data_IF_655827423317
#
_entry.id   IF_655827423317
#
_cell.length_a   1.000
_cell.length_b   1.000
_cell.length_c   1.000
_cell.angle_alpha   90.00
_cell.angle_beta   90.00
_cell.angle_gamma   90.00
#
_symmetry.space_group_name_H-M   'P 1'
#
loop_
_entity.id
_entity.type
_entity.pdbx_description
1 polymer ?
#
# COMPACT_ATOMS: atom_id res chain seq x y z
N UNK A 1 7.96 -29.38 37.40
CA UNK A 1 9.20 -30.40 36.55
C UNK A 1 8.33 -31.70 36.49
N UNK A 2 7.19 -32.35 37.00
CA UNK A 2 6.52 -33.65 36.78
C UNK A 2 5.49 -33.04 35.32
N UNK A 3 4.85 -32.12 35.90
CA UNK A 3 3.78 -31.77 34.41
C UNK A 3 4.49 -31.82 33.51
N UNK A 4 5.78 -30.56 33.40
CA UNK A 4 6.26 -30.88 31.86
C UNK A 4 7.06 -32.10 31.35
N UNK A 5 7.48 -32.84 32.02
CA UNK A 5 7.74 -34.04 31.93
C UNK A 5 6.96 -34.81 30.42
N UNK A 6 5.32 -35.54 31.55
CA UNK A 6 4.50 -35.63 30.78
C UNK A 6 3.65 -35.52 29.82
N UNK A 7 3.80 -33.53 29.53
CA UNK A 7 3.51 -32.91 29.00
C UNK A 7 4.53 -33.62 27.16
N UNK A 8 5.60 -33.42 27.60
CA UNK A 8 7.06 -33.81 26.68
C UNK A 8 6.54 -35.41 26.50
N UNK A 9 6.78 -36.10 27.10
CA UNK A 9 6.14 -37.94 26.75
C UNK A 9 4.85 -38.07 25.88
N UNK A 10 3.84 -37.39 26.19
CA UNK A 10 2.25 -37.05 25.50
C UNK A 10 3.12 -36.26 23.69
N UNK A 11 3.74 -35.19 23.81
CA UNK A 11 3.58 -34.85 22.64
C UNK A 11 5.19 -35.02 22.06
N UNK A 12 5.88 -36.26 22.50
CA UNK A 12 6.53 -37.01 20.96
C UNK A 12 5.62 -38.78 21.00
N UNK A 13 4.82 -38.70 22.11
CA UNK A 13 3.80 -40.14 21.31
C UNK A 13 3.03 -39.67 20.18
N UNK A 14 2.02 -38.44 20.54
CA UNK A 14 0.66 -38.30 19.49
C UNK A 14 1.43 -36.80 19.12
N UNK A 15 2.25 -36.15 18.64
CA UNK A 15 2.50 -35.10 18.44
C UNK A 15 2.01 -34.10 18.75
N UNK A 16 1.87 -32.46 17.82
CA UNK A 16 1.53 -31.48 18.25
C UNK A 16 0.27 -31.03 17.92
N UNK A 17 -0.73 -31.81 18.25
CA UNK A 17 -1.73 -31.67 18.37
C UNK A 17 -2.50 -31.68 19.97
N UNK A 18 -1.28 -32.13 20.65
CA UNK A 18 -1.67 -32.41 22.23
C UNK A 18 -1.18 -31.07 22.66
N UNK A 19 -0.17 -30.21 22.20
CA UNK A 19 -0.07 -28.70 22.95
C UNK A 19 -1.24 -28.22 22.88
N UNK A 20 -2.32 -28.28 21.41
CA UNK A 20 -3.43 -27.48 21.61
C UNK A 20 -4.38 -28.19 22.71
N UNK A 21 -4.84 -29.45 22.83
CA UNK A 21 -5.36 -29.98 23.51
C UNK A 21 -5.12 -29.76 24.78
N UNK A 22 -3.95 -29.71 25.41
CA UNK A 22 -3.84 -29.33 26.93
C UNK A 22 -3.79 -27.82 27.11
N UNK A 23 -3.65 -26.88 25.86
CA UNK A 23 -3.88 -25.10 26.31
C UNK A 23 -5.62 -25.27 26.28
N UNK A 24 -6.30 -25.88 25.78
CA UNK A 24 -7.66 -26.32 26.18
C UNK A 24 -8.37 -26.44 26.70
N UNK A 25 -7.67 -27.69 28.05
CA UNK A 25 -7.98 -28.45 28.85
C UNK A 25 -7.24 -27.31 29.95
N UNK A 26 -6.15 -26.68 29.92
CA UNK A 26 -5.77 -25.37 31.16
C UNK A 26 -6.73 -23.87 30.56
N UNK A 27 -6.84 -23.81 29.66
CA UNK A 27 -8.51 -22.83 29.49
C UNK A 27 -9.46 -22.92 30.36
N UNK A 28 -10.24 -24.55 30.18
CA UNK A 28 -11.38 -25.07 30.91
C UNK A 28 -10.86 -25.03 32.43
N UNK A 29 -10.17 -25.58 32.84
CA UNK A 29 -9.49 -25.31 34.63
C UNK A 29 -9.93 -23.95 35.12
N UNK A 30 -9.92 -23.02 34.22
CA UNK A 30 -9.81 -22.02 34.63
C UNK A 30 -11.14 -20.90 33.87
N UNK A 31 -12.18 -21.60 33.63
CA UNK A 31 -13.21 -21.09 33.22
C UNK A 31 -14.00 -20.32 33.37
N UNK A 32 -13.73 -20.43 34.90
CA UNK A 32 -14.93 -19.58 35.98
C UNK A 32 -14.38 -18.24 36.18
N UNK A 33 -13.00 -18.41 36.80
CA UNK A 33 -11.92 -17.58 36.74
C UNK A 33 -12.15 -16.36 35.92
N UNK A 34 -11.79 -16.85 34.68
CA UNK A 34 -11.46 -16.29 33.32
C UNK A 34 -12.94 -15.39 32.83
N UNK A 35 -14.07 -16.10 33.23
CA UNK A 35 -15.33 -15.68 33.08
C UNK A 35 -15.40 -14.81 34.45
N UNK A 36 -15.45 -14.48 35.12
CA UNK A 36 -15.07 -12.90 36.20
C UNK A 36 -14.48 -12.22 35.78
N UNK A 37 -14.11 -12.10 35.03
CA UNK A 37 -12.80 -10.98 34.74
C UNK A 37 -13.21 -10.15 33.45
N UNK A 38 -13.56 -8.58 34.04
CA UNK A 38 -14.15 -7.82 33.45
C UNK A 38 -13.03 -7.25 32.16
N UNK A 39 -12.09 -7.53 31.91
CA UNK A 39 -10.77 -6.62 31.46
C UNK A 39 -9.63 -7.31 30.57
N UNK A 40 -9.73 -7.15 29.45
CA UNK A 40 -8.17 -7.63 28.54
C UNK A 40 -6.65 -7.79 29.49
N UNK A 41 -6.43 -6.88 30.36
CA UNK A 41 -5.42 -6.83 31.30
C UNK A 41 -5.16 -8.25 32.03
N UNK A 42 -6.41 -8.43 33.03
CA UNK A 42 -6.61 -9.48 34.39
C UNK A 42 -6.87 -10.47 33.21
N UNK A 43 -7.46 -10.54 31.95
CA UNK A 43 -7.56 -11.86 31.30
C UNK A 43 -6.77 -11.97 30.65
N UNK A 44 -5.68 -11.05 30.28
CA UNK A 44 -4.03 -11.94 29.79
C UNK A 44 -3.06 -12.33 30.95
N UNK A 45 -2.86 -11.50 32.25
CA UNK A 45 -2.45 -12.32 33.27
C UNK A 45 -2.68 -13.46 33.70
N UNK A 46 -4.35 -13.78 33.99
CA UNK A 46 -4.95 -14.89 34.17
C UNK A 46 -4.23 -15.59 33.18
N UNK A 47 -4.64 -15.61 32.13
CA UNK A 47 -3.78 -16.34 30.90
C UNK A 47 -2.28 -17.02 30.96
N UNK A 48 -1.78 -16.05 31.24
CA UNK A 48 -0.42 -16.12 31.45
C UNK A 48 0.54 -16.69 32.57
N UNK A 49 -0.39 -16.47 33.71
CA UNK A 49 -0.08 -17.56 35.04
C UNK A 49 -1.02 -19.01 34.85
N UNK A 50 -1.91 -19.16 33.90
CA UNK A 50 -2.54 -20.60 33.70
C UNK A 50 -1.45 -21.93 33.67
N UNK A 51 -0.05 -21.67 32.64
CA UNK A 51 0.48 -22.65 32.98
C UNK A 51 1.33 -23.01 34.78
N UNK A 52 1.63 -21.85 34.85
CA UNK A 52 2.33 -22.12 36.16
C UNK A 52 1.67 -22.80 37.58
N UNK A 53 0.13 -22.20 37.70
CA UNK A 53 -0.81 -22.65 38.20
C UNK A 53 -1.57 -24.45 38.38
N UNK A 54 -0.48 -24.98 37.39
CA UNK A 54 -1.14 -26.50 36.52
C UNK A 54 -0.27 -27.37 37.98
N UNK A 55 -1.26 -27.66 38.69
CA UNK A 55 -0.44 -28.75 39.94
C UNK A 55 -0.39 -29.88 39.59
N UNK A 56 -2.02 -30.28 39.33
CA UNK A 56 -2.18 -31.97 38.98
C UNK A 56 -1.86 -32.08 37.30
N UNK A 57 -1.05 -32.74 37.19
CA UNK A 57 -1.06 -33.38 35.48
C UNK A 57 -1.95 -34.28 35.23
N UNK A 58 -2.76 -35.03 36.11
CA UNK A 58 -3.84 -35.99 35.65
C UNK A 58 -5.19 -35.84 35.12
N UNK A 59 -5.13 -35.01 36.10
CA UNK A 59 -6.45 -33.47 35.84
C UNK A 59 -6.67 -33.31 34.51
N UNK A 60 -5.34 -32.24 34.71
CA UNK A 60 -5.46 -31.00 33.03
C UNK A 60 -5.46 -32.14 31.87
N UNK A 61 -4.89 -33.87 31.83
CA UNK A 61 -4.59 -34.39 30.48
C UNK A 61 -6.31 -35.30 30.57
N UNK A 62 -6.63 -35.22 31.72
CA UNK A 62 -8.32 -35.58 31.54
C UNK A 62 -9.47 -34.42 30.91
N UNK A 63 -9.46 -33.61 31.19
CA UNK A 63 -9.87 -32.26 31.29
C UNK A 63 -9.63 -31.73 29.26
N UNK A 64 -8.24 -31.98 29.28
CA UNK A 64 -7.99 -31.65 27.90
C UNK A 64 -8.49 -32.42 26.78
N UNK A 65 -8.33 -33.76 27.04
CA UNK A 65 -9.33 -34.73 26.17
C UNK A 65 -10.66 -34.69 26.33
N UNK A 66 -11.24 -34.87 27.36
CA UNK A 66 -12.68 -34.43 27.49
C UNK A 66 -13.54 -32.98 26.39
N UNK A 67 -12.25 -32.25 26.41
CA UNK A 67 -12.74 -30.96 26.15
C UNK A 67 -12.52 -30.88 24.50
N UNK A 68 -11.50 -31.31 24.09
CA UNK A 68 -10.82 -31.90 22.53
C UNK A 68 -12.03 -32.25 21.88
N UNK A 69 -12.15 -34.05 22.49
CA UNK A 69 -12.85 -35.01 21.96
C UNK A 69 -14.78 -34.25 22.00
N UNK A 70 -14.77 -33.22 22.46
CA UNK A 70 -16.45 -32.66 21.99
C UNK A 70 -16.14 -31.40 21.29
N UNK A 71 -15.44 -31.17 20.40
CA UNK A 71 -14.78 -30.29 19.93
C UNK A 71 -15.28 -30.51 18.31
N UNK A 72 -16.16 -30.07 17.46
CA UNK A 72 -16.65 -31.01 16.11
C UNK A 72 -16.47 -29.92 15.32
N UNK A 73 -16.78 -29.53 13.78
CA UNK A 73 -16.44 -28.26 12.61
C UNK A 73 -17.93 -28.13 13.36
N UNK A 74 -18.77 -29.15 13.10
CA UNK A 74 -20.71 -28.36 13.70
C UNK A 74 -20.97 -27.66 15.27
N UNK A 75 -19.99 -28.05 15.86
CA UNK A 75 -20.13 -27.24 17.09
C UNK A 75 -19.28 -26.05 16.85
N UNK A 76 -18.17 -25.84 16.23
CA UNK A 76 -17.79 -24.86 16.28
C UNK A 76 -18.11 -23.26 15.26
N UNK A 77 -18.39 -23.88 14.33
CA UNK A 77 -19.69 -23.04 13.65
C UNK A 77 -20.77 -22.56 14.11
N UNK A 78 -21.73 -24.29 14.93
CA UNK A 78 -22.46 -23.52 15.69
C UNK A 78 -22.14 -22.44 16.90
N UNK A 79 -21.43 -22.67 17.50
CA UNK A 79 -20.90 -21.40 18.14
C UNK A 79 -20.83 -20.03 17.69
N UNK A 80 -19.76 -20.16 16.34
CA UNK A 80 -20.07 -19.10 15.78
C UNK A 80 -21.07 -18.29 15.27
N UNK A 81 -22.59 -19.04 14.73
CA UNK A 81 -23.01 -18.19 14.78
C UNK A 81 -23.58 -17.95 15.47
N UNK A 82 -24.03 -18.45 17.00
CA UNK A 82 -24.28 -17.77 18.07
C UNK A 82 -23.88 -16.14 18.49
N UNK A 83 -22.42 -16.60 18.02
CA UNK A 83 -21.35 -15.50 18.91
C UNK A 83 -21.73 -14.18 17.84
N UNK A 84 -21.84 -14.27 16.81
CA UNK A 84 -22.29 -13.47 15.29
C UNK A 84 -23.79 -12.92 16.02
N UNK A 85 -24.55 -13.48 16.23
CA UNK A 85 -25.38 -13.05 16.51
C UNK A 85 -25.78 -11.82 17.91
N UNK A 86 -24.92 -12.06 18.64
CA UNK A 86 -24.66 -11.12 19.66
C UNK A 86 -23.59 -10.48 19.36
N UNK A 87 -22.71 -9.96 18.58
CA UNK A 87 -21.78 -9.41 17.89
C UNK A 87 -23.38 -8.16 17.28
N UNK A 88 -23.94 -9.01 16.09
CA UNK A 88 -25.03 -8.46 15.42
C UNK A 88 -26.44 -7.72 16.32
N UNK A 89 -26.68 -8.58 16.94
CA UNK A 89 -27.77 -7.71 18.20
C UNK A 89 -27.39 -6.28 18.59
N UNK A 90 -26.18 -5.92 19.18
CA UNK A 90 -25.21 -5.45 19.98
C UNK A 90 -25.04 -4.05 18.89
N UNK A 91 -25.30 -4.34 17.44
CA UNK A 91 -25.26 -3.02 16.31
C UNK A 91 -26.82 -2.65 15.92
N UNK A 92 -27.95 -3.38 16.54
CA UNK A 92 -29.16 -2.65 16.32
C UNK A 92 -29.67 -3.20 14.67
N UNK A 93 -29.10 -4.36 13.91
CA UNK A 93 -29.45 -5.12 12.89
C UNK A 93 -30.63 -6.45 13.13
N UNK A 94 -31.89 -6.49 12.55
CA UNK A 94 -32.84 -7.34 12.65
C UNK A 94 -32.42 -8.30 11.57
N UNK A 95 -32.42 -9.11 11.63
CA UNK A 95 -31.96 -10.33 10.62
C UNK A 95 -32.40 -11.82 10.48
N UNK A 96 -33.74 -12.01 9.63
CA UNK A 96 -34.07 -13.51 9.59
C UNK A 96 -32.96 -14.78 9.24
N UNK A 97 -33.55 -15.22 9.96
CA UNK A 97 -32.13 -16.49 10.32
C UNK A 97 -32.34 -17.59 9.10
N UNK A 98 -33.04 -17.60 8.05
CA UNK A 98 -32.66 -18.46 7.02
C UNK A 98 -32.29 -18.05 6.04
N UNK A 99 -31.52 -16.92 5.27
CA UNK A 99 -30.83 -16.85 4.24
C UNK A 99 -29.81 -17.33 4.30
N UNK A 100 -29.19 -18.28 3.57
CA UNK A 100 -27.94 -18.59 3.19
C UNK A 100 -27.24 -18.54 2.14
N UNK A 101 -27.27 -17.39 1.07
CA UNK A 101 -26.93 -16.74 0.18
C UNK A 101 -27.98 -15.63 -0.38
N UNK A 102 -27.02 -14.01 0.29
CA UNK A 102 -27.12 -13.20 -0.15
C UNK A 102 -26.18 -11.96 1.03
N UNK A 103 -25.11 -12.00 0.58
CA UNK A 103 -24.43 -10.39 1.03
C UNK A 103 -25.28 -8.91 0.43
N UNK A 104 -26.28 -8.52 1.27
CA UNK A 104 -26.85 -7.41 1.03
C UNK A 104 -25.87 -6.61 0.25
N UNK A 105 -25.95 -5.74 -0.63
CA UNK A 105 -25.07 -4.65 -1.57
C UNK A 105 -24.87 -3.97 -0.69
N UNK A 106 -23.80 -3.39 0.44
CA UNK A 106 -23.27 -2.74 1.53
C UNK A 106 -22.98 -1.65 1.01
N UNK A 107 -24.52 -0.40 0.23
CA UNK A 107 -24.54 1.06 0.33
C UNK A 107 -23.89 1.57 1.68
N UNK A 108 -22.27 1.69 1.68
CA UNK A 108 -22.04 2.56 2.61
C UNK A 108 -22.68 3.50 2.94
N UNK A 109 -23.92 3.63 3.89
CA UNK A 109 -24.24 4.94 4.05
C UNK A 109 -22.86 5.28 5.63
N UNK A 110 -21.96 6.22 4.85
CA UNK A 110 -20.75 7.05 5.87
C UNK A 110 -21.34 7.21 7.71
N UNK A 111 -21.12 6.66 8.23
CA UNK A 111 -21.49 7.07 9.50
C UNK A 111 -20.19 8.01 9.82
N UNK A 112 -20.49 9.26 9.46
CA UNK A 112 -19.97 10.51 10.77
C UNK A 112 -19.96 9.88 12.29
N UNK A 113 -19.21 9.17 12.38
CA UNK A 113 -19.41 9.24 14.08
C UNK A 113 -18.83 10.01 14.88
N UNK A 114 -19.69 11.00 15.54
CA UNK A 114 -19.82 12.23 16.13
C UNK A 114 -18.23 12.07 17.27
N UNK A 115 -17.88 13.19 16.38
CA UNK A 115 -16.21 13.40 16.81
C UNK A 115 -16.65 13.86 18.78
N UNK A 116 -16.14 12.86 19.95
CA UNK A 116 -16.16 12.81 20.96
C UNK A 116 -15.53 13.97 21.14
N UNK A 117 -15.85 15.27 21.49
CA UNK A 117 -15.06 16.64 21.99
C UNK A 117 -14.68 16.45 23.14
N UNK A 118 -14.58 15.07 24.50
CA UNK A 118 -13.60 14.61 25.57
C UNK A 118 -12.39 14.33 25.23
N UNK A 119 -11.48 13.61 24.12
CA UNK A 119 -10.63 13.29 23.89
C UNK A 119 -9.55 14.40 24.21
N UNK A 120 -9.34 16.14 23.78
CA UNK A 120 -8.92 16.84 24.63
C UNK A 120 -8.96 17.74 25.34
N UNK A 121 -9.91 16.73 26.57
CA UNK A 121 -9.49 17.10 28.11
C UNK A 121 -8.76 16.00 28.28
N UNK A 122 -8.45 14.83 27.93
CA UNK A 122 -7.60 13.66 28.49
C UNK A 122 -6.31 14.23 28.01
N UNK A 123 -6.17 14.64 27.22
CA UNK A 123 -4.46 15.69 26.42
C UNK A 123 -3.78 16.51 27.59
N UNK A 124 -4.60 16.84 29.08
CA UNK A 124 -3.77 18.17 29.98
C UNK A 124 -4.63 17.48 31.02
N UNK A 125 -3.16 17.14 31.88
CA UNK A 125 -2.80 16.45 32.85
C UNK A 125 -4.36 16.42 34.13
N UNK A 126 -5.22 15.61 34.24
CA UNK A 126 -5.43 15.19 35.81
C UNK A 126 -5.14 13.41 35.78
N UNK A 127 -4.30 13.26 36.83
CA UNK A 127 -3.67 11.99 36.93
C UNK A 127 -4.81 10.70 37.41
N UNK A 128 -4.97 9.59 36.42
CA UNK A 128 -5.73 8.86 36.82
C UNK A 128 -5.87 7.79 35.22
N UNK A 129 -5.75 6.64 35.95
CA UNK A 129 -5.93 5.30 34.84
C UNK A 129 -4.80 5.00 33.55
N UNK A 130 -3.43 4.61 33.61
CA UNK A 130 -2.60 3.96 32.34
C UNK A 130 -3.44 2.80 31.76
N UNK A 131 -4.74 2.13 32.56
CA UNK A 131 -4.77 1.07 31.89
C UNK A 131 -5.88 1.15 30.70
N UNK A 132 -6.60 1.97 30.96
CA UNK A 132 -7.70 2.40 29.80
C UNK A 132 -6.81 3.15 28.16
N UNK A 133 -5.53 4.12 28.90
CA UNK A 133 -5.48 4.03 27.42
C UNK A 133 -4.57 3.21 26.94
N UNK A 134 -4.03 2.09 27.46
CA UNK A 134 -3.40 0.61 27.05
C UNK A 134 -4.64 0.34 25.56
N UNK A 135 -5.86 -0.11 26.16
CA UNK A 135 -6.68 -0.74 25.72
C UNK A 135 -7.55 0.01 24.44
N UNK A 136 -7.54 1.65 24.67
CA UNK A 136 -7.77 2.55 23.42
C UNK A 136 -6.98 2.60 22.33
N UNK A 137 -5.69 2.20 22.65
CA UNK A 137 -4.17 2.36 21.87
C UNK A 137 -4.22 1.10 20.75
N UNK A 138 -4.48 0.11 21.38
CA UNK A 138 -4.43 -1.25 20.79
C UNK A 138 -5.84 -1.60 19.87
N UNK A 139 -6.82 -1.02 20.03
CA UNK A 139 -8.06 -1.04 19.34
C UNK A 139 -8.07 -0.03 18.25
N UNK A 140 -7.60 1.08 18.62
CA UNK A 140 -7.36 1.99 17.70
C UNK A 140 -6.18 1.45 16.55
N UNK A 141 -5.13 0.99 16.62
CA UNK A 141 -4.04 0.51 16.19
C UNK A 141 -5.01 -0.75 14.90
N UNK A 142 -5.67 -1.64 15.52
CA UNK A 142 -5.99 -2.61 14.91
C UNK A 142 -7.57 -1.73 13.75
N UNK A 143 -8.24 -1.46 14.23
CA UNK A 143 -8.87 -0.17 13.42
C UNK A 143 -8.11 0.17 12.18
N UNK A 144 -7.20 1.03 12.07
CA UNK A 144 -6.13 1.60 11.48
C UNK A 144 -5.71 0.38 10.22
N UNK A 145 -5.09 -0.79 10.86
CA UNK A 145 -5.09 -1.66 9.93
C UNK A 145 -6.27 -2.44 8.98
N UNK A 146 -6.93 -2.27 9.77
CA UNK A 146 -8.61 -2.66 8.63
C UNK A 146 -8.92 -1.52 8.15
N UNK A 147 -8.74 -0.37 8.38
CA UNK A 147 -9.18 0.34 6.84
C UNK A 147 -8.20 0.41 5.77
N UNK A 148 -6.84 0.68 6.33
CA UNK A 148 -5.87 0.26 5.41
C UNK A 148 -5.97 -1.29 4.76
N UNK A 149 -6.10 -2.16 5.06
CA UNK A 149 -6.24 -3.25 4.30
C UNK A 149 -7.27 -3.36 3.45
N UNK A 150 -8.74 -3.49 3.84
CA UNK A 150 -9.79 -2.96 3.08
C UNK A 150 -9.88 -1.49 1.81
N UNK A 151 -8.74 -0.77 1.94
CA UNK A 151 -8.47 0.32 1.14
C UNK A 151 -7.85 -0.14 -0.37
N UNK A 152 -6.77 -1.25 -0.06
CA UNK A 152 -5.79 -1.84 -0.38
C UNK A 152 -6.57 -2.80 -1.21
N UNK A 153 -7.50 -3.53 -0.84
CA UNK A 153 -8.45 -4.44 -1.41
C UNK A 153 -9.26 -3.91 -2.26
N UNK A 154 -9.78 -2.78 -2.00
CA UNK A 154 -10.54 -1.59 -2.85
C UNK A 154 -9.97 -1.73 -3.98
N UNK A 155 -8.75 -0.96 -3.89
CA UNK A 155 -8.28 -1.06 -5.17
C UNK A 155 -7.59 -1.98 -5.83
N UNK A 156 -7.20 -3.48 -5.23
CA UNK A 156 -6.83 -4.53 -6.18
C UNK A 156 -7.93 -5.26 -6.95
N UNK A 157 -9.38 -5.52 -6.09
CA UNK A 157 -10.61 -5.83 -6.71
C UNK A 157 -11.05 -5.20 -8.21
N UNK A 158 -10.58 -3.60 -8.04
CA UNK A 158 -10.96 -2.73 -8.85
C UNK A 158 -10.18 -3.13 -10.34
N UNK A 159 -8.75 -3.35 -9.70
CA UNK A 159 -7.95 -3.96 -11.29
C UNK A 159 -9.01 -5.50 -11.43
N UNK A 160 -9.09 -6.33 -10.90
CA UNK A 160 -9.33 -7.62 -11.01
C UNK A 160 -10.65 -7.72 -11.68
N UNK A 161 -11.73 -6.51 -11.97
CA UNK A 161 -12.75 -6.46 -12.21
C UNK A 161 -12.84 -5.49 -13.64
N UNK A 162 -11.70 -4.56 -14.13
CA UNK A 162 -11.55 -4.40 -14.91
C UNK A 162 -10.76 -4.92 -16.08
N UNK A 163 -9.78 -5.63 -15.94
CA UNK A 163 -8.40 -6.35 -16.42
C UNK A 163 -8.59 -7.76 -16.05
N UNK A 164 -8.68 -8.71 -17.05
CA UNK A 164 -8.92 -10.06 -16.56
C UNK A 164 -7.66 -10.78 -16.34
N UNK A 165 -6.47 -10.11 -16.73
CA UNK A 165 -5.02 -10.74 -16.61
C UNK A 165 -4.77 -10.18 -15.26
N UNK A 166 -5.63 -9.75 -14.61
CA UNK A 166 -4.98 -9.76 -13.26
C UNK A 166 -6.21 -10.82 -11.97
N UNK A 167 -6.67 -11.31 -12.92
CA UNK A 167 -7.57 -12.09 -12.04
C UNK A 167 -7.06 -13.07 -11.12
N UNK A 168 -5.89 -13.12 -11.78
CA UNK A 168 -5.00 -15.27 -11.01
C UNK A 168 -4.02 -14.29 -9.50
N UNK A 169 -3.83 -12.85 -9.54
CA UNK A 169 -3.44 -11.64 -8.58
C UNK A 169 -3.62 -12.56 -7.20
N UNK A 170 -2.77 -12.92 -6.21
CA UNK A 170 -3.51 -13.58 -5.03
C UNK A 170 -3.58 -11.67 -4.01
N UNK A 171 -4.74 -11.74 -3.69
CA UNK A 171 -4.97 -10.42 -2.59
C UNK A 171 -4.75 -10.92 -0.95
N UNK A 172 -4.37 -11.96 -0.58
CA UNK A 172 -3.59 -12.06 0.76
C UNK A 172 -2.48 -11.77 0.68
N UNK A 173 -1.78 -11.08 1.79
CA UNK A 173 -0.90 -10.68 2.21
C UNK A 173 -0.09 -12.35 3.13
N UNK A 174 1.49 -11.93 2.26
CA UNK A 174 2.23 -13.18 2.71
C UNK A 174 3.08 -12.31 3.59
N UNK A 175 3.35 -12.62 5.28
CA UNK A 175 4.06 -12.41 5.79
C UNK A 175 5.21 -13.43 6.45
N UNK A 176 5.31 -14.46 5.46
CA UNK A 176 6.56 -15.08 6.00
C UNK A 176 8.10 -14.33 5.50
N UNK A 177 8.84 -14.70 6.22
CA UNK A 177 10.54 -14.35 6.25
C UNK A 177 10.74 -14.47 4.71
N UNK A 178 10.68 -15.62 4.10
CA UNK A 178 10.63 -16.17 2.53
C UNK A 178 10.30 -14.96 1.41
N UNK A 179 9.09 -14.27 1.70
CA UNK A 179 8.40 -13.36 1.40
C UNK A 179 9.23 -11.80 1.16
N UNK A 180 9.14 -12.02 2.53
CA UNK A 180 10.35 -10.41 2.87
C UNK A 180 11.05 -10.63 1.99
N UNK A 181 11.93 -11.39 2.30
CA UNK A 181 13.61 -11.30 1.80
C UNK A 181 13.98 -10.94 -0.11
N UNK A 182 12.68 -11.47 -0.56
CA UNK A 182 12.41 -11.11 -2.08
C UNK A 182 12.27 -10.10 -2.81
N UNK A 183 11.65 -9.06 -1.62
CA UNK A 183 11.40 -7.59 -2.27
C UNK A 183 12.11 -6.96 -3.38
N UNK A 184 13.46 -6.64 -2.76
CA UNK A 184 14.54 -5.91 -3.36
C UNK A 184 14.79 -6.81 -4.76
N UNK A 185 14.53 -7.99 -4.67
CA UNK A 185 15.09 -8.60 -5.83
C UNK A 185 13.78 -9.15 -6.75
N UNK A 186 12.59 -8.66 -6.44
CA UNK A 186 11.34 -8.55 -7.22
C UNK A 186 11.62 -7.25 -7.76
N UNK A 187 11.88 -6.08 -6.99
CA UNK A 187 11.78 -4.89 -7.36
C UNK A 187 13.07 -4.63 -8.27
N UNK A 188 14.04 -5.17 -8.45
CA UNK A 188 15.07 -5.15 -8.95
C UNK A 188 15.13 -5.70 -10.57
N UNK A 189 14.61 -6.79 -10.42
CA UNK A 189 13.59 -7.69 -11.71
C UNK A 189 12.74 -6.86 -12.76
N UNK A 190 11.75 -6.37 -11.82
CA UNK A 190 10.61 -5.44 -12.62
C UNK A 190 11.50 -4.13 -12.73
N UNK A 191 12.36 -3.95 -12.29
CA UNK A 191 13.00 -2.36 -12.86
C UNK A 191 13.63 -2.83 -13.43
N UNK A 192 15.01 -3.79 -13.98
CA UNK A 192 15.67 -3.86 -15.09
C UNK A 192 14.35 -4.28 -16.62
N UNK A 193 13.19 -5.11 -16.38
CA UNK A 193 12.87 -4.90 -17.40
C UNK A 193 11.66 -3.74 -17.69
N UNK A 194 11.66 -2.92 -17.58
CA UNK A 194 11.09 -1.82 -17.56
C UNK A 194 10.96 -1.25 -18.90
N UNK A 195 9.58 -1.41 -19.57
CA UNK A 195 9.74 -0.60 -20.96
C UNK A 195 9.36 0.96 -21.13
N UNK A 196 9.87 1.89 -21.89
CA UNK A 196 9.08 2.76 -22.41
C UNK A 196 8.11 2.85 -22.64
N UNK A 197 6.88 3.22 -22.57
CA UNK A 197 5.90 3.76 -23.27
C UNK A 197 5.29 5.15 -23.56
N UNK A 198 4.67 4.72 -24.73
CA UNK A 198 3.47 6.09 -25.30
C UNK A 198 2.09 6.26 -25.37
N UNK A 199 1.39 7.25 -25.38
CA UNK A 199 -0.01 7.17 -25.08
C UNK A 199 -0.30 7.96 -26.41
N UNK A 200 -0.98 7.07 -27.64
CA UNK A 200 -1.18 8.01 -28.44
C UNK A 200 -2.18 9.21 -28.58
N UNK A 201 -1.83 10.37 -28.73
CA UNK A 201 -2.19 11.71 -28.76
C UNK A 201 -3.78 11.70 -29.84
N UNK A 202 -3.05 11.05 -31.04
CA UNK A 202 -3.64 10.85 -32.46
C UNK A 202 -4.15 10.07 -32.48
N UNK A 203 -4.33 9.95 -34.07
CA UNK A 203 -4.28 8.47 -35.19
C UNK A 203 -3.40 8.55 -35.77
N UNK A 204 -2.94 7.46 -36.04
CA UNK A 204 -1.75 7.61 -37.03
C UNK A 204 -1.87 6.03 -37.39
N UNK A 205 -2.23 6.50 -39.19
CA UNK A 205 -2.93 5.21 -39.89
C UNK A 205 -1.48 4.52 -40.90
N UNK A 206 -1.41 3.52 -40.76
CA UNK A 206 -0.32 2.73 -41.19
C UNK A 206 -0.32 2.36 -42.94
N UNK A 207 0.10 3.11 -43.60
CA UNK A 207 0.66 2.94 -45.43
C UNK A 207 1.29 2.08 -45.89
N UNK A 208 2.91 2.24 -44.83
CA UNK A 208 3.84 0.75 -45.00
C UNK A 208 4.17 0.03 -44.12
N UNK A 209 4.54 -1.25 -44.44
CA UNK A 209 4.95 -2.05 -43.77
C UNK A 209 5.72 -1.93 -42.83
N UNK A 210 6.99 -1.20 -42.89
CA UNK A 210 7.79 -0.74 -41.75
C UNK A 210 7.03 0.28 -40.75
N UNK A 211 5.91 0.91 -40.87
CA UNK A 211 5.03 1.73 -39.95
C UNK A 211 4.06 0.87 -39.12
N UNK A 212 4.52 1.95 -37.84
CA UNK A 212 3.26 1.20 -36.50
C UNK A 212 2.37 1.92 -36.61
N UNK A 213 0.93 2.17 -37.12
CA UNK A 213 -0.39 2.27 -36.83
C UNK A 213 -0.76 1.81 -35.95
N UNK A 214 -1.61 3.12 -35.03
CA UNK A 214 -2.14 3.11 -33.84
C UNK A 214 -3.84 4.40 -33.71
N UNK A 215 -4.41 4.18 -32.72
CA UNK A 215 -5.33 4.91 -32.60
C UNK A 215 -5.02 5.55 -31.87
N UNK A 216 -5.46 6.77 -31.51
CA UNK A 216 -5.60 7.63 -30.06
C UNK A 216 -5.69 7.37 -29.18
N UNK A 217 -5.13 7.60 -28.03
CA UNK A 217 -5.14 6.46 -26.66
C UNK A 217 -4.60 5.13 -26.39
N UNK A 218 -4.06 5.01 -27.91
CA UNK A 218 -3.28 3.83 -27.58
C UNK A 218 -2.30 3.46 -27.05
N UNK A 219 -1.96 2.62 -26.29
CA UNK A 219 -0.48 2.20 -25.36
C UNK A 219 0.53 1.78 -26.34
N UNK A 220 1.78 2.44 -26.53
CA UNK A 220 2.75 1.97 -27.40
C UNK A 220 3.75 1.24 -26.57
N UNK A 221 4.62 0.25 -26.98
CA UNK A 221 5.43 -0.22 -26.19
C UNK A 221 6.64 0.68 -27.10
N UNK A 222 7.70 1.27 -26.30
CA UNK A 222 8.60 2.17 -27.24
C UNK A 222 9.80 1.55 -27.22
N UNK A 223 10.82 1.16 -28.32
CA UNK A 223 11.66 0.28 -28.38
C UNK A 223 12.39 0.33 -28.55
N UNK A 224 12.78 2.23 -29.47
CA UNK A 224 13.88 3.00 -30.06
C UNK A 224 13.21 4.53 -30.06
N UNK A 225 14.21 5.53 -29.84
CA UNK A 225 14.35 7.29 -29.60
C UNK A 225 15.46 7.51 -29.96
N UNK A 226 16.32 6.37 -30.81
CA UNK A 226 17.31 7.17 -31.60
C UNK A 226 17.50 8.18 -32.53
N UNK A 227 16.37 8.39 -33.12
CA UNK A 227 15.49 9.24 -34.24
C UNK A 227 14.52 10.41 -33.19
N UNK A 228 15.08 11.94 -33.27
CA UNK A 228 14.14 12.84 -32.18
C UNK A 228 12.56 12.70 -32.95
N UNK A 229 12.36 11.95 -34.26
CA UNK A 229 11.02 12.58 -34.59
C UNK A 229 10.75 11.21 -35.11
N UNK A 230 11.40 10.71 -35.34
CA UNK A 230 11.05 9.09 -35.48
C UNK A 230 11.19 7.69 -34.66
N UNK A 231 9.97 7.51 -34.06
CA UNK A 231 10.56 6.37 -32.86
C UNK A 231 9.78 4.75 -33.40
N UNK A 232 10.84 3.89 -33.00
CA UNK A 232 10.24 2.46 -33.20
C UNK A 232 9.55 2.09 -31.85
N UNK A 233 8.43 1.84 -32.28
CA UNK A 233 7.71 0.94 -30.90
C UNK A 233 6.97 -0.41 -31.67
N UNK A 234 6.17 -0.88 -30.73
CA UNK A 234 5.63 -2.24 -30.53
C UNK A 234 4.05 -1.97 -30.18
N UNK A 235 2.84 -2.52 -30.52
CA UNK A 235 1.53 -2.31 -30.20
C UNK A 235 0.67 -3.78 -30.77
N UNK A 236 -0.01 -4.37 -30.24
CA UNK A 236 -0.42 -5.67 -30.45
C UNK A 236 0.68 -6.35 -30.99
N UNK A 237 1.64 -6.78 -30.61
CA UNK A 237 2.63 -7.66 -31.39
C UNK A 237 3.02 -7.18 -32.66
N UNK A 238 2.63 -5.82 -33.29
CA UNK A 238 2.95 -5.03 -34.55
C UNK A 238 4.26 -4.48 -34.20
N UNK A 239 5.38 -4.50 -34.88
CA UNK A 239 6.60 -3.44 -34.29
C UNK A 239 6.68 -2.39 -35.86
N UNK A 240 7.00 -1.36 -35.98
CA UNK A 240 7.71 -0.59 -36.81
C UNK A 240 7.60 1.46 -36.22
N UNK A 241 7.92 1.97 -37.28
CA UNK A 241 8.51 3.48 -36.56
C UNK A 241 7.08 4.21 -36.52
N UNK A 242 7.15 5.36 -36.11
CA UNK A 242 5.68 5.90 -35.99
C UNK A 242 6.57 7.73 -35.54
N UNK A 243 5.89 8.57 -35.65
CA UNK A 243 6.14 10.00 -35.28
C UNK A 243 6.18 10.48 -34.02
N UNK A 244 7.29 10.88 -33.11
CA UNK A 244 7.32 10.93 -31.63
C UNK A 244 6.53 11.91 -31.58
N UNK A 245 6.19 13.04 -32.44
CA UNK A 245 5.23 14.34 -31.54
C UNK A 245 3.62 13.66 -31.94
N UNK A 246 3.56 12.73 -32.28
CA UNK A 246 1.93 12.34 -32.01
C UNK A 246 1.68 11.26 -30.47
N UNK A 247 2.45 11.16 -29.98
CA UNK A 247 2.08 10.31 -28.57
C UNK A 247 3.21 11.26 -27.58
N UNK A 248 2.21 10.60 -26.48
CA UNK A 248 2.77 11.43 -25.09
C UNK A 248 3.71 10.19 -24.66
N UNK A 249 5.06 10.30 -24.38
CA UNK A 249 5.61 9.63 -23.21
C UNK A 249 5.01 9.59 -22.00
N UNK A 250 4.79 7.97 -22.04
CA UNK A 250 4.64 7.11 -20.81
C UNK A 250 5.62 7.31 -19.74
N UNK A 251 5.78 7.64 -18.42
CA UNK A 251 6.71 7.25 -17.66
C UNK A 251 7.13 6.23 -17.47
N UNK A 252 8.41 6.00 -17.23
CA UNK A 252 9.09 4.60 -17.26
C UNK A 252 8.39 3.56 -16.35
N UNK A 253 7.51 2.97 -16.52
CA UNK A 253 6.48 2.12 -15.88
C UNK A 253 6.33 0.77 -15.07
N UNK A 254 6.81 0.13 -14.84
CA UNK A 254 7.17 -1.27 -14.17
C UNK A 254 6.17 -2.28 -14.85
N UNK A 255 5.47 -3.17 -15.18
CA UNK A 255 4.96 -4.36 -15.84
C UNK A 255 3.66 -3.74 -16.81
N UNK A 256 3.20 -4.37 -17.44
CA UNK A 256 2.61 -4.08 -18.36
C UNK A 256 1.42 -3.06 -18.28
N UNK A 257 1.38 -2.65 -19.34
CA UNK A 257 -0.04 -1.46 -19.03
C UNK A 257 -1.21 -1.70 -18.47
N UNK A 258 -2.00 -1.72 -17.85
CA UNK A 258 -3.32 -1.86 -17.80
C UNK A 258 -4.48 -0.54 -17.15
N UNK A 259 -4.99 -0.42 -18.09
CA UNK A 259 -6.01 0.56 -18.30
C UNK A 259 -7.02 0.86 -16.89
N UNK A 260 -7.00 -0.20 -15.97
CA UNK A 260 -7.66 0.02 -14.39
C UNK A 260 -7.02 0.70 -13.68
N UNK A 261 -5.41 1.28 -13.86
CA UNK A 261 -4.59 1.84 -12.90
C UNK A 261 -4.39 3.09 -14.08
N UNK A 262 -4.89 3.65 -14.64
CA UNK A 262 -4.99 4.69 -15.72
C UNK A 262 -5.72 5.79 -15.18
N UNK A 263 -5.19 6.84 -14.34
CA UNK A 263 -6.37 7.89 -14.08
C UNK A 263 -6.60 8.88 -15.67
N UNK A 264 -6.07 9.05 -16.46
CA UNK A 264 -6.52 9.48 -17.49
C UNK A 264 -7.42 8.71 -18.61
N UNK A 265 -7.93 7.51 -18.06
CA UNK A 265 -8.92 6.29 -18.72
C UNK A 265 -9.40 6.30 -17.96
N UNK A 266 -9.70 5.67 -16.68
CA UNK A 266 -10.24 5.13 -15.87
C UNK A 266 -10.35 6.22 -14.54
N UNK A 267 -11.24 7.39 -14.41
CA UNK A 267 -11.39 8.00 -13.05
C UNK A 267 -11.83 7.52 -11.97
N UNK A 268 -12.17 6.35 -11.94
CA UNK A 268 -12.12 5.16 -10.24
C UNK A 268 -11.41 5.17 -9.71
N UNK A 269 -10.00 5.01 -10.53
CA UNK A 269 -8.66 4.48 -9.53
C UNK A 269 -8.05 5.67 -8.89
N UNK A 270 -8.70 7.17 -9.40
CA UNK A 270 -7.98 8.33 -8.36
C UNK A 270 -9.07 8.68 -7.28
N UNK A 271 -10.25 8.33 -7.30
CA UNK A 271 -10.97 7.99 -5.96
C UNK A 271 -10.78 6.59 -4.97
N UNK A 272 -10.33 5.81 -5.06
CA UNK A 272 -9.44 4.44 -5.01
C UNK A 272 -8.63 5.32 -4.13
N UNK A 273 -7.65 5.43 -5.09
CA UNK A 273 -5.98 5.62 -4.46
C UNK A 273 -5.99 6.96 -3.55
N UNK A 274 -6.63 7.95 -4.35
CA UNK A 274 -6.55 9.29 -3.30
C UNK A 274 -7.58 9.60 -2.46
N UNK A 275 -9.23 9.35 -2.25
CA UNK A 275 -10.25 9.23 -1.64
C UNK A 275 -9.55 8.29 -0.77
N UNK A 276 -9.65 7.17 -0.61
CA UNK A 276 -9.36 5.86 0.38
C UNK A 276 -7.90 5.63 0.97
N UNK A 277 -6.87 5.19 -0.16
CA UNK A 277 -6.18 4.42 0.05
C UNK A 277 -4.80 5.71 0.98
N UNK A 278 -4.60 6.66 0.46
CA UNK A 278 -4.12 7.66 0.80
C UNK A 278 -4.34 8.32 2.26
N UNK A 279 -5.60 8.31 2.72
CA UNK A 279 -6.29 8.75 3.70
C UNK A 279 -6.00 7.63 5.14
N UNK A 280 -6.17 6.82 4.51
CA UNK A 280 -6.29 5.48 5.50
C UNK A 280 -4.54 4.78 5.72
N UNK A 281 -3.28 4.93 4.77
CA UNK A 281 -2.38 5.03 5.14
C UNK A 281 -2.12 6.26 5.29
N UNK A 282 -2.10 7.79 5.38
CA UNK A 282 -2.00 8.99 5.95
C UNK A 282 -2.16 8.36 7.69
N UNK A 283 -3.08 7.62 8.18
CA UNK A 283 -3.58 8.03 9.11
C UNK A 283 -2.76 6.55 10.31
N UNK A 284 -2.14 5.77 9.30
CA UNK A 284 -0.51 5.37 9.63
C UNK A 284 0.38 6.12 9.84
N UNK A 285 0.51 6.72 9.27
CA UNK A 285 2.02 7.91 9.53
C UNK A 285 1.59 9.12 10.47
N UNK A 286 0.44 9.14 10.74
CA UNK A 286 -0.04 9.93 11.71
C UNK A 286 -0.55 9.21 13.67
N UNK A 287 -0.56 7.91 13.46
CA UNK A 287 -0.19 7.11 14.46
C UNK A 287 1.13 7.75 15.13
N UNK A 288 0.90 8.43 16.67
CA UNK A 288 1.85 8.02 17.19
C UNK A 288 2.90 9.33 16.81
N UNK A 289 3.14 9.99 15.87
CA UNK A 289 3.64 11.55 15.23
C UNK A 289 3.69 12.35 16.75
N UNK A 290 5.13 12.06 16.79
CA UNK A 290 5.09 13.57 18.05
C UNK A 290 4.86 14.89 17.66
N UNK A 291 4.42 15.77 18.68
CA UNK A 291 3.90 17.27 18.41
C UNK A 291 5.24 17.81 18.27
N UNK A 292 5.37 19.18 17.99
CA UNK A 292 6.59 19.78 18.19
C UNK A 292 6.44 20.81 19.57
N UNK A 293 7.63 20.15 20.70
CA UNK A 293 7.48 20.88 21.79
C UNK A 293 7.78 22.29 22.22
N UNK A 294 8.19 23.46 20.95
CA UNK A 294 8.65 24.36 20.52
C UNK A 294 7.32 24.88 19.84
N UNK A 295 6.92 26.09 20.48
CA UNK A 295 5.85 26.74 20.25
C UNK A 295 5.15 26.92 18.01
N UNK A 296 4.47 26.37 18.23
CA UNK A 296 3.43 25.92 17.05
C UNK A 296 4.46 25.43 15.68
N UNK A 297 5.40 24.88 15.86
CA UNK A 297 5.91 23.89 14.89
C UNK A 297 4.77 23.38 13.83
N UNK A 298 4.81 22.93 12.45
CA UNK A 298 3.83 22.30 12.08
C UNK A 298 4.17 20.95 12.38
N UNK A 299 3.26 20.04 12.62
CA UNK A 299 3.70 18.35 12.57
C UNK A 299 2.55 17.40 11.45
N UNK A 300 3.46 16.99 10.82
CA UNK A 300 3.05 16.65 9.62
C UNK A 300 3.58 15.45 9.10
N UNK A 301 3.33 14.41 8.64
CA UNK A 301 3.96 13.11 7.94
C UNK A 301 4.96 13.75 6.97
N UNK A 302 4.75 14.33 5.92
CA UNK A 302 5.32 14.81 5.31
C UNK A 302 6.99 15.67 5.47
N UNK A 303 7.09 16.19 6.63
CA UNK A 303 8.25 16.70 7.16
C UNK A 303 9.26 15.40 7.45
N UNK A 304 8.50 14.65 8.21
CA UNK A 304 9.62 13.60 8.50
C UNK A 304 9.82 12.75 7.22
N UNK A 305 8.98 12.39 6.12
CA UNK A 305 9.55 12.02 5.13
C UNK A 305 10.56 12.27 4.02
N UNK A 306 10.75 14.10 4.18
CA UNK A 306 11.63 14.63 3.59
C UNK A 306 12.89 14.92 4.24
N UNK A 307 12.99 14.93 5.80
CA UNK A 307 13.87 14.41 6.27
C UNK A 307 14.88 12.97 6.31
N UNK A 308 14.22 11.91 6.29
CA UNK A 308 14.17 10.53 6.22
C UNK A 308 15.31 10.23 4.76
N UNK A 309 13.98 10.55 3.70
CA UNK A 309 14.31 10.39 2.46
C UNK A 309 16.18 11.51 2.18
N UNK A 310 15.74 12.39 2.47
CA UNK A 310 17.33 12.95 2.33
C UNK A 310 18.23 12.30 3.63
N UNK A 311 18.11 11.64 4.81
CA UNK A 311 18.95 11.33 5.40
C UNK A 311 19.61 9.77 4.61
N UNK A 312 18.95 8.93 4.08
CA UNK A 312 19.45 8.06 3.49
C UNK A 312 20.28 8.15 2.83
N UNK A 313 19.77 8.85 1.40
CA UNK A 313 21.06 9.44 0.75
C UNK A 313 22.51 9.85 0.43
N UNK A 314 22.35 10.50 2.03
CA UNK A 314 23.48 11.49 2.69
C UNK A 314 24.78 11.14 2.39
N UNK A 315 24.96 9.76 3.06
CA UNK A 315 26.00 8.90 2.97
C UNK A 315 27.28 9.13 1.39
N UNK A 316 25.94 8.91 0.38
CA UNK A 316 26.51 8.69 -1.28
C UNK A 316 26.18 10.20 -2.19
N UNK A 317 25.84 11.34 -1.66
CA UNK A 317 24.97 12.48 -1.51
C UNK A 317 25.79 12.84 -3.44
N UNK A 318 26.94 12.96 -3.08
CA UNK A 318 27.46 13.97 -4.44
C UNK A 318 27.98 12.99 -5.03
N UNK A 319 27.86 11.38 -5.06
CA UNK A 319 26.96 10.17 -6.25
C UNK A 319 26.02 10.34 -6.66
N UNK A 320 25.07 10.24 -5.66
CA UNK A 320 23.45 9.95 -6.14
C UNK A 320 23.17 11.63 -6.78
N UNK A 321 23.37 12.80 -6.11
CA UNK A 321 22.85 14.07 -6.33
C UNK A 321 23.76 14.05 -8.16
N UNK A 322 24.50 14.33 -8.12
CA UNK A 322 25.11 14.11 -9.37
C UNK A 322 24.80 13.60 -10.39
N UNK A 323 24.69 11.97 -10.24
CA UNK A 323 23.95 11.45 -11.37
C UNK A 323 22.61 11.56 -11.53
N UNK A 324 21.48 11.80 -10.40
CA UNK A 324 20.38 12.24 -10.49
C UNK A 324 20.32 13.97 -11.50
N UNK A 325 21.10 14.67 -11.01
CA UNK A 325 21.02 16.18 -11.67
C UNK A 325 21.29 15.71 -13.44
N UNK A 326 22.47 15.11 -13.51
CA UNK A 326 23.23 14.84 -14.92
C UNK A 326 22.25 14.62 -15.76
N UNK A 327 21.89 13.11 -14.76
CA UNK A 327 20.18 12.68 -16.24
C UNK A 327 19.46 13.07 -16.40
N UNK A 328 18.33 13.75 -15.13
CA UNK A 328 17.85 14.98 -15.71
C UNK A 328 17.96 15.93 -16.69
N UNK A 329 19.13 16.44 -16.32
CA UNK A 329 19.28 17.88 -16.85
C UNK A 329 19.84 17.55 -18.76
N UNK A 330 20.28 16.64 -18.92
CA UNK A 330 21.21 16.14 -20.45
C UNK A 330 20.21 14.99 -20.80
N UNK A 331 18.80 14.76 -19.93
CA UNK A 331 18.10 13.14 -20.79
C UNK A 331 19.06 12.00 -21.25
N UNK A 332 19.59 11.96 -20.33
CA UNK A 332 20.69 10.63 -20.21
C UNK A 332 20.01 9.58 -19.83
N UNK A 333 20.18 8.87 -20.92
CA UNK A 333 19.24 7.28 -20.28
C UNK A 333 20.10 6.95 -18.96
N UNK A 334 19.40 6.17 -18.12
CA UNK A 334 19.65 5.75 -17.00
C UNK A 334 20.80 4.65 -17.49
N UNK A 335 21.69 4.51 -17.91
CA UNK A 335 22.37 3.38 -18.27
C UNK A 335 22.44 2.17 -17.35
N UNK A 336 21.88 0.83 -17.99
CA UNK A 336 21.25 0.11 -17.08
C UNK A 336 21.13 0.11 -15.42
N UNK A 337 21.61 1.00 -14.89
CA UNK A 337 21.52 0.75 -13.72
C UNK A 337 19.88 1.52 -13.03
N UNK A 338 19.73 0.12 -12.06
CA UNK A 338 18.37 0.18 -11.25
C UNK A 338 18.93 0.69 -9.90
N UNK A 339 18.10 2.10 -9.91
CA UNK A 339 18.25 3.00 -8.80
C UNK A 339 17.86 2.42 -7.87
N UNK A 340 18.33 2.49 -6.41
CA UNK A 340 17.61 1.76 -5.41
C UNK A 340 16.49 2.62 -4.64
N UNK A 341 15.80 1.53 -4.21
CA UNK A 341 14.15 2.66 -3.13
C UNK A 341 14.45 3.70 -2.74
N UNK A 342 15.83 3.54 -2.03
CA UNK A 342 16.20 5.00 -1.26
C UNK A 342 16.51 6.01 -2.15
N UNK A 343 17.00 6.35 -3.31
CA UNK A 343 17.63 7.14 -3.82
C UNK A 343 15.84 7.02 -5.27
N UNK A 344 15.00 6.28 -5.22
CA UNK A 344 13.72 6.79 -6.21
C UNK A 344 13.47 7.39 -4.97
N UNK A 345 12.93 7.29 -3.62
CA UNK A 345 12.21 7.96 -2.73
C UNK A 345 13.10 9.36 -3.00
N UNK A 346 14.07 9.37 -2.82
CA UNK A 346 14.89 10.86 -2.36
C UNK A 346 14.08 11.89 -3.97
N UNK A 347 14.39 11.09 -4.72
CA UNK A 347 14.21 11.51 -6.28
C UNK A 347 12.66 11.81 -6.38
N UNK A 348 12.06 11.43 -5.72
CA UNK A 348 10.62 11.40 -6.27
C UNK A 348 9.94 12.36 -4.89
N UNK A 349 10.38 12.99 -3.67
CA UNK A 349 10.48 13.56 -2.65
C UNK A 349 10.62 14.94 -3.65
N UNK A 350 11.77 14.93 -4.10
CA UNK A 350 12.47 16.35 -4.49
C UNK A 350 11.20 16.89 -5.52
N UNK A 351 10.98 15.91 -6.59
CA UNK A 351 10.32 15.85 -7.63
C UNK A 351 8.98 16.57 -7.62
N UNK A 352 8.40 15.91 -6.28
CA UNK A 352 7.09 16.67 -5.61
C UNK A 352 6.86 18.04 -5.36
N UNK A 353 8.39 18.42 -4.62
CA UNK A 353 8.65 19.35 -3.65
C UNK A 353 8.72 20.44 -4.98
N UNK A 354 9.54 20.53 -5.46
CA UNK A 354 9.80 21.15 -6.93
C UNK A 354 8.54 22.22 -7.61
N UNK A 355 7.48 20.32 -8.01
CA UNK A 355 6.22 20.50 -8.25
C UNK A 355 5.06 21.40 -7.78
N UNK A 356 4.95 20.83 -6.38
CA UNK A 356 4.05 21.44 -5.37
C UNK A 356 4.09 23.15 -4.33
N UNK A 357 5.63 23.31 -4.48
CA UNK A 357 5.77 24.51 -3.68
C UNK A 357 6.18 25.46 -4.84
N UNK A 358 6.15 25.13 -5.57
CA UNK A 358 5.65 26.15 -7.09
C UNK A 358 4.31 26.92 -7.51
N UNK A 359 3.34 25.73 -6.71
CA UNK A 359 1.93 26.02 -6.64
C UNK A 359 1.96 26.36 -5.04
N UNK A 360 2.00 26.53 -4.13
CA UNK A 360 1.98 26.71 -2.55
C UNK A 360 1.13 25.60 -2.20
N UNK A 361 1.24 24.29 -2.75
CA UNK A 361 0.23 23.15 -2.27
C UNK A 361 0.77 22.72 -0.84
N UNK A 362 -0.23 22.14 -0.53
CA UNK A 362 -0.55 22.18 1.01
C UNK A 362 0.40 20.50 1.17
N UNK A 363 0.99 20.59 2.13
CA UNK A 363 1.70 19.04 2.56
C UNK A 363 0.62 17.82 2.69
N UNK A 364 -0.66 18.09 2.43
CA UNK A 364 -1.78 16.50 2.53
C UNK A 364 -1.50 16.20 0.52
N UNK A 365 -1.52 17.25 -0.41
CA UNK A 365 -1.50 17.56 -1.44
C UNK A 365 -0.35 16.84 -1.95
N UNK A 366 0.98 17.25 -1.15
CA UNK A 366 2.37 16.29 -1.62
C UNK A 366 2.35 15.04 -1.28
N UNK A 367 1.85 14.39 0.00
CA UNK A 367 1.72 13.12 0.76
C UNK A 367 1.05 12.17 -0.45
N UNK A 368 0.00 13.09 -1.06
CA UNK A 368 -0.99 11.77 -2.11
C UNK A 368 -0.57 11.64 -2.78
N UNK A 369 -0.05 12.59 -3.85
CA UNK A 369 1.37 12.93 -4.87
C UNK A 369 2.37 12.12 -4.74
N UNK A 370 3.14 12.08 -3.85
CA UNK A 370 4.49 11.02 -3.18
C UNK A 370 3.47 9.29 -3.46
N UNK A 371 2.63 9.54 -2.76
CA UNK A 371 1.49 7.94 -2.93
C UNK A 371 1.84 7.44 -4.14
N UNK A 372 1.10 7.98 -5.33
CA UNK A 372 0.72 7.68 -6.58
C UNK A 372 2.50 7.98 -7.56
N UNK A 373 3.38 8.33 -6.85
CA UNK A 373 4.18 8.00 -7.48
C UNK A 373 5.16 6.60 -6.96
N UNK A 374 4.94 5.95 -5.47
CA UNK A 374 5.43 5.06 -5.15
C UNK A 374 4.47 3.88 -5.71
N UNK A 375 3.15 4.26 -6.16
CA UNK A 375 2.26 3.46 -6.62
C UNK A 375 2.75 3.22 -8.43
N UNK A 376 2.80 4.08 -9.03
CA UNK A 376 3.48 4.23 -10.43
C UNK A 376 4.71 3.20 -10.39
N UNK A 377 6.29 3.51 -9.90
CA UNK A 377 6.80 3.03 -9.45
C UNK A 377 7.01 1.42 -8.78
N UNK A 378 5.89 1.22 -8.09
CA UNK A 378 5.80 -0.62 -7.48
C UNK A 378 6.53 -0.27 -6.33
N UNK A 379 7.10 0.82 -5.35
CA UNK A 379 7.59 0.49 -4.34
C UNK A 379 7.55 0.98 -3.06
N UNK A 380 6.02 1.30 -2.73
CA UNK A 380 5.41 1.85 -1.54
C UNK A 380 5.88 1.14 -0.29
N UNK A 381 6.03 -0.35 -0.51
CA UNK A 381 6.17 -1.14 0.49
C UNK A 381 7.85 -1.48 0.88
N UNK A 382 8.58 -0.95 0.28
CA UNK A 382 9.91 -0.65 0.06
C UNK A 382 9.89 0.48 1.00
N UNK A 383 9.62 1.94 0.14
CA UNK A 383 9.98 2.94 0.88
C UNK A 383 9.08 3.35 2.36
N UNK A 384 8.36 2.05 3.09
CA UNK A 384 8.09 2.07 4.44
C UNK A 384 8.84 1.50 4.99
N UNK A 385 9.62 0.59 4.49
CA UNK A 385 10.47 -0.27 5.27
C UNK A 385 12.00 0.66 4.85
N UNK A 386 12.10 1.27 3.99
CA UNK A 386 13.14 2.55 3.88
C UNK A 386 13.09 3.17 4.85
N UNK A 387 12.09 4.26 5.50
CA UNK A 387 11.47 5.04 6.43
C UNK A 387 11.41 4.28 7.60
N UNK A 388 10.67 3.47 8.18
CA UNK A 388 10.60 2.69 9.04
C UNK A 388 12.57 2.19 9.82
N UNK A 389 13.45 2.11 8.66
CA UNK A 389 14.82 1.76 8.98
C UNK A 389 15.83 2.54 9.05
N UNK A 390 15.02 4.07 9.11
CA UNK A 390 15.81 5.47 9.53
C UNK A 390 15.66 5.57 10.56
N UNK A 391 16.35 4.92 11.92
CA UNK A 391 15.95 4.44 13.06
C UNK A 391 16.53 6.41 13.79
N UNK A 392 17.69 7.27 13.31
CA UNK A 392 17.86 8.48 13.75
C UNK A 392 16.99 9.64 13.74
N UNK A 393 16.13 9.36 12.81
CA UNK A 393 15.04 10.06 11.95
C UNK A 393 13.51 9.70 12.85
N UNK A 394 13.55 8.73 13.14
CA UNK A 394 11.91 7.92 13.36
C UNK A 394 12.13 8.05 14.82
N UNK A 395 13.08 8.00 15.69
CA UNK A 395 13.23 8.30 17.15
C UNK A 395 12.88 10.07 17.48
N UNK A 396 13.25 10.66 16.59
CA UNK A 396 12.67 12.43 16.85
C UNK A 396 11.34 12.49 16.57
N UNK A 397 10.85 12.02 14.95
CA UNK A 397 9.54 12.24 14.93
C UNK A 397 8.73 11.34 15.67
N UNK A 398 8.99 9.93 15.85
CA UNK A 398 7.78 9.24 16.74
C UNK A 398 7.44 8.90 18.08
N UNK A 399 7.08 8.43 18.46
CA UNK A 399 6.70 8.11 19.74
C UNK A 399 7.08 6.34 19.95
N UNK A 400 7.32 5.57 20.71
CA UNK A 400 7.32 3.97 20.40
C UNK A 400 6.85 3.05 20.11
N UNK A 401 4.99 3.74 20.69
CA UNK A 401 4.01 3.05 20.65
C UNK A 401 3.46 3.18 19.12
N UNK A 402 4.28 4.08 18.04
CA UNK A 402 3.86 4.23 16.74
C UNK A 402 3.87 2.43 16.12
N UNK A 403 3.44 3.13 14.91
CA UNK A 403 3.75 1.97 13.95
C UNK A 403 4.54 1.35 13.35
N UNK A 404 5.69 3.54 12.99
CA UNK A 404 6.53 3.66 12.14
C UNK A 404 7.76 2.92 13.14
N UNK A 405 7.44 2.97 14.53
CA UNK A 405 9.08 2.73 14.89
C UNK A 405 8.55 1.23 15.96
N UNK A 406 7.57 0.91 15.86
CA UNK A 406 7.43 -0.54 16.39
C UNK A 406 7.21 -1.55 14.67
N UNK A 407 7.53 -2.75 15.55
CA UNK A 407 7.71 -3.98 14.36
C UNK A 407 6.55 -3.91 13.48
N UNK A 408 4.98 -3.30 13.59
CA UNK A 408 3.63 -3.07 13.36
C UNK A 408 3.71 -2.69 11.50
N UNK A 409 4.69 -2.24 11.20
CA UNK A 409 5.24 -1.52 10.22
C UNK A 409 5.72 -3.04 9.32
N UNK A 410 6.24 -3.71 9.81
CA UNK A 410 6.39 -5.21 8.65
C UNK A 410 5.25 -6.05 7.82
N UNK A 411 3.93 -5.96 9.19
CA UNK A 411 2.57 -5.83 8.85
C UNK A 411 1.86 -5.14 7.53
N UNK A 412 2.34 -3.87 7.87
CA UNK A 412 1.56 -2.72 7.11
C UNK A 412 2.82 -2.47 5.60
N UNK A 413 3.99 -3.39 6.07
CA UNK A 413 4.62 -3.32 4.52
C UNK A 413 3.99 -4.93 3.53
N UNK A 414 3.29 -5.99 4.22
CA UNK A 414 3.23 -7.06 3.46
C UNK A 414 1.51 -6.72 2.90
N UNK A 415 1.10 -5.62 3.68
CA UNK A 415 -0.48 -5.49 3.52
C UNK A 415 -0.27 -4.73 1.62
N UNK A 416 0.78 -3.52 1.81
CA UNK A 416 1.62 -2.86 0.76
C UNK A 416 1.68 -3.46 -0.36
N UNK A 417 2.50 -4.08 -0.16
CA UNK A 417 2.83 -5.75 -0.80
C UNK A 417 2.24 -5.97 -2.66
N UNK A 418 0.63 -6.37 -2.08
CA UNK A 418 -0.32 -6.59 -2.63
C UNK A 418 -0.22 -5.46 -4.00
N UNK A 419 -0.40 -4.12 -3.58
CA UNK A 419 -0.12 -3.35 -4.72
C UNK A 419 0.81 -3.06 -5.33
N UNK A 420 1.87 -3.64 -5.15
CA UNK A 420 3.35 -4.15 -6.02
C UNK A 420 3.05 -4.95 -7.44
N UNK A 421 2.06 -5.47 -7.63
CA UNK A 421 0.77 -6.68 -8.43
C UNK A 421 0.55 -5.94 -9.63
N UNK A 422 0.09 -4.87 -9.23
CA UNK A 422 -0.70 -3.93 -10.47
C UNK A 422 0.78 -3.11 -10.82
N UNK A 423 -0.13 -2.62 -12.17
CA UNK A 423 0.48 -1.23 -13.03
C UNK A 423 -0.21 -0.56 -12.75
N UNK A 424 0.20 0.93 -12.01
CA UNK A 424 -0.62 1.77 -12.00
C UNK A 424 0.02 2.73 -13.34
N UNK A 425 -0.63 4.12 -13.31
CA UNK A 425 -0.96 5.30 -14.47
C UNK A 425 -1.14 6.50 -13.98
N UNK A 426 -0.93 6.84 -12.41
CA UNK A 426 -0.97 7.67 -11.91
C UNK A 426 -0.80 9.32 -12.22
N UNK A 427 -1.46 10.49 -12.06
CA UNK A 427 -1.08 11.52 -12.63
C UNK A 427 -0.61 12.17 -11.08
N UNK A 428 0.58 12.87 -11.22
CA UNK A 428 1.00 13.34 -9.70
C UNK A 428 1.17 14.57 -9.31
N UNK A 429 0.27 15.40 -11.07
CA UNK A 429 -0.23 16.71 -10.63
C UNK A 429 -1.63 16.57 -11.00
N UNK A 430 -1.91 15.74 -10.52
CA UNK A 430 -4.13 15.58 -10.48
C UNK A 430 -4.47 16.60 -9.62
N UNK A 431 -4.00 17.34 -8.78
CA UNK A 431 -4.42 18.32 -7.85
C UNK A 431 -3.72 19.57 -7.40
N UNK A 432 -2.77 19.67 -8.56
CA UNK A 432 -2.08 21.26 -8.74
C UNK A 432 -3.38 21.84 -9.80
N UNK A 433 -2.82 23.40 -9.92
CA UNK A 433 -4.22 24.25 -10.77
C UNK A 433 -3.33 23.37 -12.71
N UNK A 434 -4.35 23.33 -13.20
CA UNK A 434 -4.02 23.24 -14.54
C UNK A 434 -3.26 24.71 -15.05
N UNK A 435 -1.89 24.06 -15.31
CA UNK A 435 -1.39 25.14 -16.65
C UNK A 435 -2.25 25.76 -17.77
N UNK A 436 -2.54 27.12 -17.83
CA UNK A 436 -3.33 27.63 -18.93
C UNK A 436 -1.53 27.09 -20.24
N UNK A 437 -2.27 26.61 -21.28
CA UNK A 437 -1.20 26.33 -22.34
C UNK A 437 -1.81 27.61 -23.25
N UNK A 438 -0.43 28.40 -23.86
CA UNK A 438 -0.25 29.11 -24.63
C UNK A 438 -1.25 28.88 -25.68
N UNK A 439 -2.27 29.67 -26.11
CA UNK A 439 -3.53 29.15 -27.84
C UNK A 439 -2.16 28.66 -28.60
N UNK A 440 -3.41 27.09 -28.75
CA UNK A 440 -3.15 26.78 -29.82
C UNK A 440 -2.95 27.33 -31.41
N UNK A 441 -1.78 27.38 -31.70
CA UNK A 441 -1.57 27.64 -32.93
C UNK A 441 -2.33 26.28 -33.92
N UNK A 442 -3.00 26.71 -34.99
CA UNK A 442 -3.28 26.00 -35.74
C UNK A 442 -2.39 25.10 -36.69
N UNK A 443 -2.47 23.40 -36.46
CA UNK A 443 -1.20 22.52 -36.86
C UNK A 443 -1.11 22.62 -38.53
N UNK A 444 -2.04 23.33 -39.26
CA UNK A 444 -2.08 23.17 -40.64
C UNK A 444 -0.70 24.24 -41.28
N UNK A 445 -0.77 25.34 -40.61
CA UNK A 445 0.30 26.25 -41.03
C UNK A 445 1.78 25.73 -40.77
N UNK A 446 2.01 24.84 -39.78
CA UNK A 446 3.04 24.26 -39.08
C UNK A 446 3.98 22.77 -39.94
N UNK A 447 2.82 22.37 -40.36
CA UNK A 447 2.92 20.87 -41.36
C UNK A 447 3.45 21.38 -42.67
N UNK A 448 2.68 22.30 -43.33
CA UNK A 448 3.20 22.90 -44.50
C UNK A 448 4.63 22.93 -44.28
N UNK A 449 4.66 24.81 -44.08
CA UNK A 449 6.05 25.19 -43.80
C UNK A 449 7.59 23.54 -43.43
N UNK A 450 6.96 23.16 -42.51
CA UNK A 450 8.24 21.91 -42.45
C UNK A 450 7.86 20.89 -43.26
N UNK A 451 7.32 20.22 -44.22
CA UNK A 451 7.73 19.76 -45.21
C UNK A 451 7.79 20.14 -46.91
N UNK A 452 8.31 21.94 -46.36
CA UNK A 452 8.67 22.49 -47.13
C UNK A 452 9.95 22.99 -47.03
N UNK A 453 10.58 23.09 -45.89
CA UNK A 453 11.94 22.90 -45.54
C UNK A 453 12.99 21.60 -45.66
N UNK A 454 12.04 20.45 -45.47
CA UNK A 454 13.11 19.77 -45.48
C UNK A 454 12.97 18.79 -47.01
N UNK A 455 12.37 19.17 -48.11
CA UNK A 455 12.70 18.60 -49.07
C UNK A 455 12.46 17.39 -49.39
N UNK A 456 11.65 16.66 -48.34
CA UNK A 456 10.57 15.16 -48.78
C UNK A 456 9.56 15.29 -49.85
N UNK A 457 9.36 16.25 -50.35
CA UNK A 457 8.20 16.33 -51.73
C UNK A 457 8.92 17.23 -52.45
N UNK A 458 9.12 17.30 -54.02
CA UNK A 458 9.06 17.82 -54.94
C UNK A 458 7.53 17.60 -55.54
N UNK A 459 6.64 18.50 -55.64
CA UNK A 459 5.09 17.97 -56.47
C UNK A 459 5.68 19.50 -57.26
N UNK A 460 5.42 19.11 -58.65
CA UNK A 460 5.03 19.76 -59.64
C UNK A 460 4.06 19.68 -60.08
N UNK A 461 3.05 20.86 -59.82
CA UNK A 461 2.08 21.45 -60.40
C UNK A 461 1.86 22.77 -60.79
#
# INVERSE_FOLDING_TARGET
>A
MKVLLRLWDLFYYEGSVVIFQITMGMLKLKEEELQSLDNSAQIFNALSDVPGDVEDVDELIEVAFRVSGSLTDVHVDTHRRKHLAYLMADQGALVNPESTRNLPKQQLNKRHLRRSKSLMSVLWGAGGEEDDFGKAKNIRQTELLVDLREAILQVARHFQNLDPKNSKVILTADYSMESHAKDLENYVNVARNRHRRAKALLDFERHDDDELGFRKNDIITIISQKDEHCWIGELNGLRGWFPAKFVEVLDERSKHYSSAGDDSVTEAITDLVRGTLCPALKAIFEHGLKKSTILGGNCHPWLFIEEAATREVEKDFQSVYSRLVLCKTYRLDEDGKVLTPEEVLYRAVQAVNISHDACHSQMDVKFRSLVCCGLNEQVLHLWLETLCSCMDIIEKWYHPWSFMRSPGWVQIKCELRILAEFSFNLSMNWELPRKRLPRRVTLRDGVCDMLIQHHLFSWEI
#
